data_IF_999721647920
#
_entry.id   IF_999721647920
#
_cell.length_a   1.000
_cell.length_b   1.000
_cell.length_c   1.000
_cell.angle_alpha   90.00
_cell.angle_beta   90.00
_cell.angle_gamma   90.00
#
_symmetry.space_group_name_H-M   'P 1'
#
loop_
_entity.id
_entity.type
_entity.pdbx_description
1 polymer ?
#
# COMPACT_ATOMS: atom_id res chain seq x y z
N UNK A 1 22.07 8.39 16.70
CA UNK A 1 21.82 9.23 15.39
C UNK A 1 20.55 10.79 15.92
N UNK A 2 21.17 11.56 15.41
CA UNK A 2 20.44 13.07 15.90
C UNK A 2 18.99 13.28 15.00
N UNK A 3 18.24 13.14 16.00
CA UNK A 3 16.77 13.39 15.38
C UNK A 3 16.96 14.98 15.23
N UNK A 4 16.35 15.70 14.17
CA UNK A 4 16.65 17.01 13.83
C UNK A 4 15.06 17.27 14.48
N UNK A 5 15.65 18.32 15.38
CA UNK A 5 14.81 19.00 16.74
C UNK A 5 13.44 19.76 15.93
N UNK A 6 13.03 19.62 14.85
CA UNK A 6 12.38 20.55 13.96
C UNK A 6 10.73 19.60 12.93
N UNK A 7 11.31 18.33 13.82
CA UNK A 7 10.20 17.03 12.75
C UNK A 7 10.10 16.99 11.47
N UNK A 8 11.44 17.80 10.55
CA UNK A 8 11.76 18.13 9.45
C UNK A 8 12.34 16.60 8.78
N UNK A 9 12.25 16.02 7.52
CA UNK A 9 12.10 15.01 7.36
C UNK A 9 13.63 15.09 6.83
N UNK A 10 14.89 14.45 6.75
CA UNK A 10 16.20 14.33 6.24
C UNK A 10 16.33 14.43 4.76
N UNK A 11 16.73 15.42 4.31
CA UNK A 11 16.50 15.29 2.94
C UNK A 11 17.40 13.98 2.22
N UNK A 12 18.33 13.42 2.36
CA UNK A 12 18.25 11.78 2.31
C UNK A 12 17.22 11.02 2.27
N UNK A 13 16.48 10.92 3.70
CA UNK A 13 15.32 10.06 3.77
C UNK A 13 14.25 10.30 3.19
N UNK A 14 14.08 11.39 2.66
CA UNK A 14 12.77 12.20 1.55
C UNK A 14 13.05 11.65 0.24
N UNK A 15 14.35 12.02 -0.31
CA UNK A 15 14.66 11.24 -1.35
C UNK A 15 14.72 9.83 -1.77
N UNK A 16 15.21 8.99 -0.71
CA UNK A 16 14.73 7.74 -0.61
C UNK A 16 13.52 7.14 -0.65
N UNK A 17 12.53 7.89 0.28
CA UNK A 17 10.98 7.61 0.60
C UNK A 17 10.14 8.11 -1.16
N UNK A 18 10.54 8.96 -1.32
CA UNK A 18 10.26 9.10 -2.64
C UNK A 18 11.12 8.17 -3.95
N UNK A 19 12.18 8.13 -3.95
CA UNK A 19 12.72 6.39 -4.51
C UNK A 19 11.53 4.87 -4.29
N UNK A 20 11.43 4.63 -3.43
CA UNK A 20 10.70 3.53 -3.16
C UNK A 20 9.01 3.93 -3.30
N UNK A 21 8.54 4.50 -3.61
CA UNK A 21 7.05 4.89 -3.34
C UNK A 21 7.09 5.29 -4.68
N UNK A 22 7.99 5.65 -5.90
CA UNK A 22 8.15 6.08 -7.18
C UNK A 22 7.49 4.56 -8.17
N UNK A 23 6.85 4.96 -9.44
CA UNK A 23 6.66 3.72 -10.68
C UNK A 23 7.48 3.32 -10.78
N UNK A 24 8.66 3.94 -10.86
CA UNK A 24 10.31 3.06 -11.22
C UNK A 24 10.53 2.11 -10.12
N UNK A 25 10.19 2.45 -8.82
CA UNK A 25 10.73 1.07 -8.01
C UNK A 25 9.97 -0.33 -8.56
N UNK A 26 10.87 -1.46 -8.33
CA UNK A 26 10.79 -2.49 -9.24
C UNK A 26 10.17 -3.65 -7.84
N UNK A 27 8.36 -3.14 -7.50
CA UNK A 27 7.75 -3.76 -7.09
C UNK A 27 6.62 -4.73 -7.64
N UNK A 28 6.48 -4.65 -9.31
CA UNK A 28 5.44 -4.91 -9.79
C UNK A 28 4.11 -4.21 -9.59
N UNK A 29 3.98 -3.31 -9.30
CA UNK A 29 2.10 -2.60 -9.14
C UNK A 29 1.65 -2.39 -10.25
N UNK A 30 2.59 -2.31 -11.18
CA UNK A 30 2.10 -1.87 -12.84
C UNK A 30 1.20 -3.06 -12.91
N UNK A 31 1.61 -4.22 -12.92
CA UNK A 31 1.15 -5.31 -13.10
C UNK A 31 -0.37 -5.60 -12.50
N UNK A 32 -0.67 -5.04 -11.73
CA UNK A 32 -2.09 -4.86 -10.79
C UNK A 32 -3.22 -3.85 -10.89
N UNK A 33 -4.11 -4.56 -10.63
CA UNK A 33 -5.53 -3.34 -11.16
C UNK A 33 -6.04 -3.40 -9.93
N UNK A 34 -5.69 -4.24 -9.20
CA UNK A 34 -6.99 -4.05 -7.58
C UNK A 34 -8.09 -4.61 -7.95
N UNK A 35 -8.93 -5.34 -8.61
CA UNK A 35 -9.93 -5.17 -9.05
C UNK A 35 -10.32 -4.26 -9.62
N UNK A 36 -10.06 -3.51 -10.58
CA UNK A 36 -10.61 -2.28 -10.92
C UNK A 36 -10.78 -2.62 -12.60
N UNK A 37 -9.88 -3.73 -13.44
CA UNK A 37 -10.17 -4.48 -14.86
C UNK A 37 -11.60 -5.12 -14.38
N UNK A 38 -11.78 -5.62 -13.30
CA UNK A 38 -13.17 -6.35 -13.35
C UNK A 38 -14.30 -5.59 -13.12
N UNK A 39 -14.09 -4.46 -12.31
CA UNK A 39 -15.30 -3.22 -11.88
C UNK A 39 -15.53 -2.42 -13.34
N UNK A 40 -14.31 -2.07 -13.99
CA UNK A 40 -14.22 -1.30 -15.61
C UNK A 40 -15.10 -2.42 -16.35
N UNK A 41 -15.16 -3.71 -16.36
CA UNK A 41 -15.67 -4.19 -17.77
C UNK A 41 -17.14 -4.61 -17.44
N UNK A 42 -17.42 -4.86 -16.00
CA UNK A 42 -18.86 -4.67 -15.39
C UNK A 42 -19.58 -3.20 -15.62
N UNK A 43 -19.03 -2.26 -16.40
CA UNK A 43 -19.52 -0.58 -16.21
C UNK A 43 -19.91 -0.14 -14.66
N UNK A 44 -18.77 -0.57 -13.72
CA UNK A 44 -19.08 0.26 -12.39
C UNK A 44 -18.54 1.29 -12.19
N UNK A 45 -16.90 1.09 -13.10
CA UNK A 45 -15.92 2.34 -13.26
C UNK A 45 -16.07 2.72 -14.72
N UNK A 46 -16.30 4.00 -15.06
CA UNK A 46 -16.50 4.35 -16.58
C UNK A 46 -16.06 5.19 -17.57
N UNK A 47 -15.79 6.26 -16.21
CA UNK A 47 -15.01 7.86 -16.38
C UNK A 47 -14.35 8.45 -14.70
N UNK A 48 -13.74 9.34 -14.50
CA UNK A 48 -13.06 10.09 -13.77
C UNK A 48 -13.77 9.64 -12.30
N UNK A 49 -14.68 10.58 -12.49
CA UNK A 49 -15.76 10.63 -11.19
C UNK A 49 -16.36 9.18 -10.47
N UNK A 50 -16.54 7.97 -11.19
CA UNK A 50 -16.84 6.40 -11.00
C UNK A 50 -15.16 6.24 -10.35
N UNK A 51 -14.27 6.22 -10.98
CA UNK A 51 -13.01 6.01 -10.60
C UNK A 51 -12.73 6.77 -9.46
N UNK A 52 -13.24 7.69 -9.16
CA UNK A 52 -12.78 8.71 -7.85
C UNK A 52 -13.28 7.92 -6.37
N UNK A 53 -14.54 7.73 -6.95
CA UNK A 53 -15.76 7.24 -5.78
C UNK A 53 -15.03 6.39 -5.03
N UNK A 54 -14.78 5.11 -6.38
CA UNK A 54 -14.42 3.97 -6.48
C UNK A 54 -13.12 3.87 -5.14
N UNK A 55 -12.34 4.75 -5.50
CA UNK A 55 -11.34 5.08 -4.88
C UNK A 55 -11.33 5.50 -3.13
N UNK A 56 -11.53 6.20 -3.04
CA UNK A 56 -12.27 6.87 -1.97
C UNK A 56 -13.19 5.68 -1.09
N UNK A 57 -13.63 5.23 -1.63
CA UNK A 57 -13.89 3.97 -0.90
C UNK A 57 -13.44 3.03 -0.35
N UNK A 58 -12.74 2.67 -1.47
CA UNK A 58 -11.37 1.74 -0.20
C UNK A 58 -10.23 2.28 0.42
N UNK A 59 -10.41 3.52 0.50
CA UNK A 59 -9.43 4.10 1.17
C UNK A 59 -9.87 4.35 2.65
N UNK A 60 -11.07 4.72 2.03
CA UNK A 60 -12.16 4.47 3.94
C UNK A 60 -12.88 3.38 4.45
N UNK A 61 -13.12 2.39 3.64
CA UNK A 61 -13.85 1.42 3.88
C UNK A 61 -12.62 -0.06 3.76
N UNK A 62 -11.66 -0.20 2.79
CA UNK A 62 -11.54 -1.18 2.12
C UNK A 62 -10.33 -1.57 2.67
N UNK A 63 -9.39 -2.18 1.29
CA UNK A 63 -8.13 -2.68 1.46
C UNK A 63 -7.50 -1.80 2.10
N UNK A 64 -7.12 -0.73 1.62
CA UNK A 64 -6.16 0.12 1.78
C UNK A 64 -6.33 1.04 2.88
N UNK A 65 -7.72 1.25 3.64
CA UNK A 65 -7.87 1.47 4.76
C UNK A 65 -6.91 0.56 6.04
N UNK A 66 -7.20 -0.91 5.71
CA UNK A 66 -6.51 -1.69 6.50
C UNK A 66 -5.03 -1.98 6.44
N UNK A 67 -4.20 -1.69 5.56
CA UNK A 67 -3.16 -1.56 5.18
C UNK A 67 -3.07 -0.02 5.65
N UNK A 68 -3.15 0.70 5.75
CA UNK A 68 -2.62 2.03 6.57
C UNK A 68 -2.65 1.75 8.39
N UNK A 69 -3.63 1.05 8.24
CA UNK A 69 -3.51 0.12 9.69
C UNK A 69 -2.50 -0.43 10.27
N UNK A 70 -1.91 -1.19 9.61
CA UNK A 70 -0.88 -2.34 9.76
C UNK A 70 0.40 -1.34 9.07
N UNK A 71 0.51 -0.36 8.06
CA UNK A 71 1.74 0.65 8.34
C UNK A 71 1.80 1.72 9.11
N UNK A 72 0.70 1.85 10.01
CA UNK A 72 0.92 2.88 11.61
C UNK A 72 1.73 1.74 12.86
N UNK A 73 1.19 0.48 12.66
CA UNK A 73 1.38 -0.82 13.57
C UNK A 73 2.67 -1.56 13.28
N UNK A 74 2.71 -1.61 12.44
CA UNK A 74 4.30 -2.06 11.88
C UNK A 74 6.01 -0.85 12.31
N UNK A 75 5.34 0.54 11.52
CA UNK A 75 5.79 1.08 12.35
C UNK A 75 6.56 1.40 13.71
N UNK A 76 5.47 1.74 14.40
CA UNK A 76 5.32 1.68 15.93
C UNK A 76 6.39 0.75 16.32
N UNK A 77 5.95 -0.61 16.04
CA UNK A 77 6.84 -1.44 16.05
C UNK A 77 7.91 -1.82 16.01
N UNK A 78 8.93 -1.23 14.66
CA UNK A 78 9.94 -0.93 14.30
C UNK A 78 10.96 0.08 15.07
N UNK A 79 10.32 1.51 14.89
CA UNK A 79 10.40 2.09 15.98
C UNK A 79 11.05 1.99 17.61
N UNK A 80 10.13 1.25 18.01
CA UNK A 80 10.17 1.04 19.39
C UNK A 80 10.94 -0.19 19.80
N UNK A 81 11.70 -1.09 18.74
CA UNK A 81 12.11 -2.57 18.54
C UNK A 81 11.16 -3.80 19.16
N UNK A 82 9.65 -3.31 18.99
CA UNK A 82 9.25 -4.47 19.56
C UNK A 82 9.07 -5.55 18.41
N UNK A 83 10.18 -6.65 18.34
CA UNK A 83 10.43 -7.63 17.13
C UNK A 83 8.99 -8.29 16.89
N UNK A 84 8.86 -9.31 18.09
CA UNK A 84 7.74 -10.11 18.68
C UNK A 84 6.82 -9.81 18.06
N UNK A 85 6.37 -8.49 18.42
CA UNK A 85 4.74 -7.93 18.00
C UNK A 85 4.99 -7.38 16.45
N UNK A 86 5.98 -6.94 15.93
CA UNK A 86 6.12 -6.80 14.25
C UNK A 86 5.96 -7.87 13.81
N UNK A 87 6.23 -9.36 14.15
CA UNK A 87 5.88 -10.78 13.42
C UNK A 87 4.49 -11.07 13.54
N UNK A 88 3.72 -10.92 14.49
CA UNK A 88 2.20 -10.83 14.41
C UNK A 88 1.81 -9.98 13.82
N UNK A 89 2.02 -8.78 13.90
CA UNK A 89 1.40 -7.25 12.62
C UNK A 89 1.58 -8.35 11.04
N UNK A 90 2.92 -8.90 10.84
CA UNK A 90 3.33 -9.24 9.38
C UNK A 90 2.67 -10.33 9.34
N UNK A 91 2.15 -11.26 10.14
CA UNK A 91 1.37 -12.30 10.05
C UNK A 91 -0.33 -12.42 9.86
N UNK A 92 -0.54 -11.13 10.12
CA UNK A 92 -1.80 -10.89 10.28
C UNK A 92 -2.17 -10.20 9.48
N UNK A 93 -1.34 -9.13 8.50
CA UNK A 93 -1.31 -8.43 7.21
C UNK A 93 -1.11 -9.46 6.48
N UNK A 94 -0.37 -10.32 6.28
CA UNK A 94 -0.36 -11.50 5.02
C UNK A 94 -2.06 -12.19 5.28
N UNK A 95 -2.65 -12.69 6.15
CA UNK A 95 -3.60 -13.58 6.58
C UNK A 95 -4.63 -12.58 5.77
N UNK A 96 -4.57 -10.99 6.76
CA UNK A 96 -5.84 -10.29 6.12
C UNK A 96 -6.12 -9.84 5.12
N UNK A 97 -6.40 -10.89 3.94
CA UNK A 97 -6.93 -10.53 2.50
C UNK A 97 -7.81 -11.03 2.41
N UNK A 98 -8.76 -10.60 1.47
CA UNK A 98 -9.91 -10.31 1.54
C UNK A 98 -10.57 -11.37 0.22
N UNK A 99 -9.62 -11.85 -0.51
CA UNK A 99 -9.35 -12.60 -2.05
C UNK A 99 -8.22 -12.99 -2.38
N UNK A 100 -8.20 -14.21 -3.07
CA UNK A 100 -6.89 -14.66 -3.94
C UNK A 100 -6.21 -13.91 -4.27
N UNK A 101 -6.84 -13.12 -5.19
CA UNK A 101 -5.89 -11.90 -6.09
C UNK A 101 -5.07 -10.82 -5.18
N UNK A 102 -6.15 -10.21 -4.31
CA UNK A 102 -5.72 -9.23 -2.96
C UNK A 102 -4.16 -9.97 -2.32
N UNK A 103 -4.27 -11.13 -1.92
CA UNK A 103 -3.31 -11.95 -1.48
C UNK A 103 -2.07 -12.05 -2.40
N UNK A 104 -2.34 -12.64 -3.68
CA UNK A 104 -1.27 -12.05 -4.17
C UNK A 104 -0.41 -11.48 -4.85
N UNK A 105 -1.58 -9.87 -5.14
CA UNK A 105 -0.80 -8.56 -5.51
C UNK A 105 0.18 -8.38 -4.39
N UNK A 106 -0.34 -8.67 -3.16
CA UNK A 106 0.34 -8.23 -1.54
C UNK A 106 1.40 -8.93 -1.54
N UNK A 107 1.52 -9.92 -1.72
CA UNK A 107 2.94 -10.57 -1.34
C UNK A 107 3.85 -10.51 -2.28
N UNK A 108 3.32 -10.50 -3.74
CA UNK A 108 4.60 -10.07 -4.60
C UNK A 108 4.97 -8.82 -4.70
N UNK A 109 4.39 -8.13 -4.57
CA UNK A 109 4.62 -6.72 -4.71
C UNK A 109 6.10 -6.43 -3.18
N UNK A 110 5.39 -7.06 -2.10
CA UNK A 110 6.01 -6.95 -0.69
C UNK A 110 6.96 -8.26 -0.96
N UNK A 111 7.40 -9.06 -1.51
CA UNK A 111 8.55 -9.89 -1.96
C UNK A 111 9.57 -9.03 -2.90
N UNK A 112 8.95 -8.24 -3.61
CA UNK A 112 10.34 -7.89 -4.45
C UNK A 112 10.31 -6.57 -3.63
N UNK A 113 9.65 -5.80 -3.30
CA UNK A 113 9.98 -4.42 -2.84
C UNK A 113 11.21 -4.76 -1.36
N UNK A 114 10.71 -6.19 -0.84
CA UNK A 114 11.89 -6.79 0.45
C UNK A 114 13.02 -6.82 -0.13
N UNK A 115 13.14 -7.48 -1.13
CA UNK A 115 14.63 -7.87 -2.00
C UNK A 115 15.13 -6.34 -2.57
N UNK A 116 14.54 -5.64 -3.43
CA UNK A 116 14.97 -4.44 -3.70
C UNK A 116 15.75 -3.73 -2.15
N UNK A 117 14.84 -3.35 -1.62
CA UNK A 117 15.27 -2.65 -0.54
C UNK A 117 16.75 -3.23 0.27
N UNK A 118 16.64 -4.60 0.57
CA UNK A 118 17.76 -5.19 1.15
C UNK A 118 19.52 -4.98 0.24
N UNK A 119 18.20 -5.19 -1.28
CA UNK A 119 19.94 -4.95 -2.18
C UNK A 119 20.29 -3.84 -2.32
N UNK A 120 20.12 -2.82 -2.55
CA UNK A 120 19.91 -1.18 -2.91
C UNK A 120 20.12 -0.52 -1.65
N UNK A 121 19.53 -0.41 -0.83
CA UNK A 121 19.72 0.38 0.42
C UNK A 121 19.56 -0.89 2.05
N UNK A 122 21.00 -1.42 2.02
CA UNK A 122 20.82 -2.52 2.93
C UNK A 122 20.97 -2.44 4.64
N UNK A 123 20.33 -2.38 5.53
CA UNK A 123 19.68 -1.77 6.72
C UNK A 123 19.22 -3.37 7.80
N UNK A 124 20.02 -3.10 8.71
CA UNK A 124 19.64 -4.11 9.81
C UNK A 124 18.53 -4.58 10.11
N UNK A 125 17.60 -3.69 9.97
CA UNK A 125 16.72 -3.77 10.33
C UNK A 125 15.57 -4.65 9.53
N UNK A 126 15.88 -4.14 7.97
CA UNK A 126 14.75 -4.94 7.14
C UNK A 126 15.47 -6.50 6.99
N UNK A 127 16.60 -6.48 6.97
CA UNK A 127 17.57 -8.02 7.28
C UNK A 127 16.75 -8.70 8.45
N UNK A 128 16.68 -7.91 9.59
CA UNK A 128 16.06 -8.87 10.72
C UNK A 128 14.49 -9.68 10.41
N UNK A 129 13.82 -8.10 9.89
CA UNK A 129 12.59 -8.31 9.27
C UNK A 129 12.45 -9.35 8.30
N UNK A 130 13.12 -9.68 7.25
CA UNK A 130 13.30 -10.70 6.02
C UNK A 130 13.83 -11.82 6.75
N UNK A 131 14.44 -11.87 7.65
CA UNK A 131 15.21 -13.57 8.65
C UNK A 131 13.68 -13.51 9.81
N UNK A 132 13.04 -13.08 10.25
CA UNK A 132 11.79 -13.50 10.83
C UNK A 132 10.72 -14.03 10.24
N UNK A 133 10.39 -13.12 8.94
CA UNK A 133 9.35 -13.80 8.12
C UNK A 133 10.01 -14.78 7.48
N UNK A 134 11.04 -15.11 7.20
CA UNK A 134 11.45 -16.12 6.29
C UNK A 134 11.37 -17.47 7.04
N UNK A 135 11.99 -17.34 8.60
CA UNK A 135 11.78 -18.56 9.50
C UNK A 135 10.69 -18.48 10.28
N UNK A 136 9.27 -17.68 10.12
CA UNK A 136 7.84 -17.85 10.39
C UNK A 136 6.70 -18.15 9.37
N UNK A 137 7.72 -18.63 7.97
CA UNK A 137 6.91 -18.76 6.18
C UNK A 137 5.70 -17.76 6.15
N UNK A 138 5.92 -16.27 6.98
CA UNK A 138 5.16 -15.27 6.47
C UNK A 138 5.35 -14.82 5.28
N UNK A 139 4.11 -14.51 4.12
CA UNK A 139 4.77 -13.34 3.35
C UNK A 139 4.71 -12.25 3.94
N UNK A 140 5.66 -11.18 3.14
CA UNK A 140 5.94 -10.09 3.02
C UNK A 140 4.52 -9.52 2.51
N UNK A 141 4.69 -8.03 2.92
CA UNK A 141 3.61 -7.84 2.65
C UNK A 141 3.64 -5.84 2.58
N UNK A 142 3.63 -5.22 0.93
CA UNK A 142 4.13 -3.93 1.22
C UNK A 142 4.20 -2.77 2.53
N UNK A 143 2.90 -2.61 2.77
CA UNK A 143 3.11 -1.72 4.14
C UNK A 143 3.79 -2.10 5.41
N UNK A 144 3.69 -3.50 5.38
CA UNK A 144 4.69 -3.36 6.77
C UNK A 144 6.40 -3.34 5.98
N UNK A 145 6.62 -3.89 4.97
CA UNK A 145 7.88 -3.97 4.28
C UNK A 145 8.33 -2.21 4.03
N UNK A 146 7.17 -1.25 3.91
CA UNK A 146 7.51 0.07 3.46
C UNK A 146 7.83 0.95 5.04
N UNK A 147 6.52 0.39 5.73
CA UNK A 147 6.72 0.96 7.19
C UNK A 147 8.17 0.59 7.82
N UNK A 148 8.52 -0.44 8.18
CA UNK A 148 9.87 -0.80 8.90
C UNK A 148 10.85 -0.02 7.98
N UNK A 149 10.95 -0.15 6.83
CA UNK A 149 11.89 0.96 6.14
C UNK A 149 12.10 2.18 6.59
N UNK A 150 10.98 2.49 5.95
CA UNK A 150 10.72 4.08 6.68
C UNK A 150 10.93 4.52 8.11
N UNK A 151 11.03 3.57 8.99
CA UNK A 151 11.11 3.88 10.15
C UNK A 151 12.50 4.04 10.88
N UNK A 152 13.45 3.16 10.56
CA UNK A 152 14.47 2.63 10.24
C UNK A 152 15.28 3.94 9.70
N UNK A 153 14.80 4.46 8.49
CA UNK A 153 15.37 5.40 7.98
C UNK A 153 15.07 7.22 9.34
N UNK A 154 14.55 6.77 10.41
CA UNK A 154 13.77 7.61 10.82
C UNK A 154 12.71 8.89 10.30
N UNK A 155 12.47 8.48 9.09
CA UNK A 155 11.26 9.11 8.33
C UNK A 155 9.45 9.15 9.38
N UNK A 156 9.30 9.96 9.62
CA UNK A 156 7.91 10.10 10.84
C UNK A 156 6.51 9.27 9.81
N UNK A 157 5.97 8.52 10.76
CA UNK A 157 5.09 7.93 10.67
C UNK A 157 4.21 8.27 9.46
N UNK A 158 3.79 9.64 9.88
CA UNK A 158 2.32 10.47 9.05
C UNK A 158 2.78 10.63 8.17
N UNK A 159 4.44 11.00 7.60
CA UNK A 159 4.81 11.65 5.93
C UNK A 159 5.36 10.51 5.88
N UNK A 160 5.72 9.16 5.67
CA UNK A 160 5.68 7.77 5.30
C UNK A 160 4.71 6.97 5.17
N UNK A 161 3.07 6.86 6.12
CA UNK A 161 2.27 7.01 5.09
C UNK A 161 1.64 7.52 4.62
N UNK A 162 1.31 8.99 4.58
CA UNK A 162 0.66 9.91 3.88
C UNK A 162 1.15 9.68 2.04
N UNK A 163 2.89 9.28 2.56
CA UNK A 163 2.87 9.06 0.82
C UNK A 163 2.85 7.83 0.66
N UNK A 164 2.91 7.12 1.26
CA UNK A 164 2.02 5.34 0.81
C UNK A 164 0.80 5.15 0.31
N UNK A 165 -0.21 6.03 0.68
CA UNK A 165 -1.41 6.31 0.75
C UNK A 165 -1.22 6.86 -0.94
N UNK A 166 -1.17 7.93 -1.06
CA UNK A 166 -0.44 8.49 -2.18
C UNK A 166 0.17 7.73 -3.59
N UNK A 167 0.83 6.91 -3.10
CA UNK A 167 1.52 5.72 -4.27
C UNK A 167 0.66 5.12 -4.48
N UNK A 168 -0.02 4.27 -4.00
CA UNK A 168 -1.60 3.65 -3.91
C UNK A 168 -2.25 4.26 -4.86
N UNK A 169 -2.91 5.09 -4.51
CA UNK A 169 -3.87 5.64 -5.22
C UNK A 169 -2.75 6.15 -6.72
N UNK A 170 -2.02 6.71 -6.97
CA UNK A 170 -1.04 7.14 -7.82
C UNK A 170 -1.01 5.77 -8.99
N UNK A 171 -0.92 4.33 -8.35
CA UNK A 171 -0.61 3.64 -9.14
C UNK A 171 -2.14 3.02 -9.94
N UNK A 172 -3.22 3.12 -9.01
CA UNK A 172 -4.50 2.54 -9.34
C UNK A 172 -5.36 3.34 -10.47
N UNK A 173 -4.57 4.91 -9.93
CA UNK A 173 -5.42 5.76 -11.17
C UNK A 173 -4.48 5.42 -12.72
N UNK A 174 -3.35 5.16 -12.16
CA UNK A 174 -2.56 4.63 -13.70
C UNK A 174 -3.09 3.45 -14.54
N UNK A 175 -3.57 2.35 -13.63
CA UNK A 175 -4.44 1.09 -13.80
C UNK A 175 -5.69 1.81 -14.87
N UNK A 176 -6.43 2.67 -14.16
CA UNK A 176 -7.93 3.35 -14.96
C UNK A 176 -7.62 3.77 -15.43
N UNK A 177 -6.69 4.80 -15.73
CA UNK A 177 -6.19 5.76 -17.34
C UNK A 177 -5.80 4.99 -18.71
N UNK A 178 -5.45 3.43 -18.32
CA UNK A 178 -5.07 2.08 -19.19
C UNK A 178 -6.31 1.79 -19.52
N UNK A 179 -7.70 1.66 -18.39
CA UNK A 179 -8.55 0.22 -18.93
C UNK A 179 -9.77 1.66 -19.01
N UNK A 180 -9.99 2.41 -18.51
CA UNK A 180 -11.15 4.16 -19.16
C UNK A 180 -10.64 4.45 -20.44
N UNK A 181 -11.28 5.23 -20.83
CA UNK A 181 -10.79 6.50 -22.50
C UNK A 181 -10.64 7.79 -21.27
N UNK A 182 -9.57 7.59 -20.42
CA UNK A 182 -8.81 8.86 -19.84
C UNK A 182 -7.62 9.29 -20.06
N UNK A 183 -7.14 10.40 -20.23
CA UNK A 183 -6.21 11.00 -20.60
C UNK A 183 -5.15 11.23 -19.45
N UNK A 184 -4.20 11.58 -19.50
CA UNK A 184 -3.36 11.52 -18.42
C UNK A 184 -3.15 12.71 -17.32
N UNK A 185 -4.08 13.75 -18.38
CA UNK A 185 -4.46 15.04 -17.43
C UNK A 185 -5.46 14.52 -16.27
N UNK A 186 -6.56 13.85 -16.66
CA UNK A 186 -7.68 13.62 -15.78
C UNK A 186 -6.82 12.40 -14.95
N UNK A 187 -5.74 12.08 -15.24
CA UNK A 187 -5.84 10.87 -14.12
C UNK A 187 -4.71 12.25 -13.08
N UNK A 188 -4.26 13.03 -13.70
CA UNK A 188 -3.87 13.97 -12.34
C UNK A 188 -4.90 14.41 -11.38
N UNK A 189 -5.78 15.05 -12.42
CA UNK A 189 -6.92 15.69 -11.93
C UNK A 189 -7.74 14.87 -10.49
N UNK A 190 -7.95 13.22 -10.95
CA UNK A 190 -8.37 11.85 -10.00
C UNK A 190 -7.43 12.16 -8.45
N UNK A 191 -6.00 12.36 -9.08
CA UNK A 191 -5.13 12.62 -7.54
C UNK A 191 -5.34 13.24 -7.02
N UNK A 192 -5.33 14.80 -7.26
CA UNK A 192 -5.83 15.99 -6.76
C UNK A 192 -7.31 15.58 -5.81
N UNK A 193 -8.09 15.20 -6.42
CA UNK A 193 -9.48 15.23 -6.03
C UNK A 193 -9.42 14.47 -4.56
N UNK A 194 -8.59 13.42 -4.63
CA UNK A 194 -8.53 12.31 -4.04
C UNK A 194 -7.18 12.78 -2.54
N UNK A 195 -6.80 13.63 -2.77
CA UNK A 195 -6.00 14.18 -1.51
C UNK A 195 -6.20 14.30 -0.59
N UNK A 196 -7.16 14.90 -0.33
CA UNK A 196 -8.25 14.79 1.26
C UNK A 196 -8.54 13.80 1.60
N UNK A 197 -9.07 12.39 0.93
CA UNK A 197 -9.23 11.10 1.18
C UNK A 197 -8.18 10.36 1.87
N UNK A 198 -6.92 10.84 0.93
CA UNK A 198 -6.03 10.07 1.73
C UNK A 198 -4.96 10.83 2.98
N UNK A 199 -5.54 12.55 3.02
CA UNK A 199 -5.01 12.87 4.19
C UNK A 199 -6.19 12.26 5.70
N UNK A 200 -7.70 11.85 5.12
CA UNK A 200 -8.53 11.49 6.27
C UNK A 200 -7.89 10.14 6.36
N UNK A 201 -8.13 8.99 5.53
CA UNK A 201 -7.14 7.63 5.59
C UNK A 201 -6.01 7.86 6.70
N UNK A 202 -5.05 8.34 6.08
CA UNK A 202 -3.85 8.98 7.14
C UNK A 202 -4.40 9.68 8.78
N UNK A 203 -4.97 9.91 8.96
CA UNK A 203 -5.46 10.91 10.24
C UNK A 203 -6.46 9.66 11.04
N UNK A 204 -7.25 8.55 10.04
CA UNK A 204 -7.52 7.76 11.12
C UNK A 204 -6.60 6.64 11.60
N UNK A 205 -5.82 6.12 10.37
CA UNK A 205 -4.85 4.66 10.63
C UNK A 205 -4.13 5.70 11.63
N UNK A 206 -3.16 6.41 11.85
CA UNK A 206 -2.68 7.15 13.14
C UNK A 206 -3.38 6.89 14.74
N UNK A 207 -4.94 6.55 15.03
CA UNK A 207 -5.11 6.14 15.77
C UNK A 207 -6.19 5.48 16.22
N UNK A 208 -6.11 4.61 15.01
CA UNK A 208 -6.99 2.90 14.84
C UNK A 208 -5.62 1.89 15.74
N UNK A 209 -6.67 0.86 15.70
CA UNK A 209 -5.78 -0.57 16.19
C UNK A 209 -6.14 -1.01 15.13
N UNK A 210 -5.51 -2.91 15.83
CA UNK A 210 -5.64 -3.53 14.95
C UNK A 210 -6.90 -4.23 15.54
N UNK A 211 -7.87 -3.91 16.36
CA UNK A 211 -9.02 -4.17 16.81
C UNK A 211 -10.30 -3.64 15.84
N UNK A 212 -9.55 -2.25 15.09
CA UNK A 212 -10.30 -1.86 14.13
C UNK A 212 -10.44 -2.02 12.48
N UNK A 213 -9.78 -3.26 12.28
CA UNK A 213 -9.34 -3.92 11.37
C UNK A 213 -11.14 -4.44 10.31
N UNK A 214 -11.61 -4.34 9.62
CA UNK A 214 -12.59 -4.69 8.57
C UNK A 214 -12.64 -4.03 7.19
N UNK A 215 -13.40 -4.33 6.55
CA UNK A 215 -13.81 -3.84 5.10
C UNK A 215 -15.75 -3.83 4.88
N UNK A 216 -15.89 -2.81 5.00
CA UNK A 216 -16.91 -2.63 3.82
C UNK A 216 -17.03 -2.16 2.42
N UNK A 217 -15.59 -2.31 1.73
CA UNK A 217 -15.80 -1.86 0.65
C UNK A 217 -16.11 -2.92 -0.54
N UNK A 218 -17.49 -3.65 -0.05
CA UNK A 218 -17.64 -4.64 -0.79
C UNK A 218 -18.05 -5.26 -2.04
N UNK A 219 -17.83 -3.49 -2.92
CA UNK A 219 -17.74 -4.10 -4.23
C UNK A 219 -16.53 -4.20 -5.19
N UNK A 220 -15.54 -3.22 -4.29
CA UNK A 220 -14.41 -3.57 -4.19
C UNK A 220 -13.59 -5.29 -3.93
N UNK A 221 -14.36 -5.97 -2.99
CA UNK A 221 -14.10 -7.26 -2.86
C UNK A 221 -14.85 -7.94 -3.87
N UNK A 222 -15.89 -7.66 -4.28
CA UNK A 222 -16.44 -8.21 -5.31
C UNK A 222 -15.56 -8.52 -6.79
N UNK A 223 -15.50 -7.35 -7.37
CA UNK A 223 -14.45 -6.97 -8.09
C UNK A 223 -13.50 -8.09 -8.24
N UNK A 224 -12.54 -7.57 -7.42
CA UNK A 224 -11.76 -8.07 -7.24
C UNK A 224 -11.95 -10.19 -7.36
N UNK A 225 -12.72 -10.68 -6.59
CA UNK A 225 -13.25 -11.90 -6.75
C UNK A 225 -13.78 -12.16 -7.90
N UNK A 226 -14.32 -11.40 -8.49
CA UNK A 226 -14.67 -11.18 -9.93
C UNK A 226 -13.71 -11.58 -11.14
N UNK A 227 -12.98 -10.93 -10.92
CA UNK A 227 -11.42 -10.95 -11.87
C UNK A 227 -10.74 -12.50 -11.84
N UNK A 228 -10.56 -13.43 -10.81
CA UNK A 228 -10.39 -14.49 -10.57
C UNK A 228 -10.44 -15.08 -11.79
N UNK A 229 -11.63 -14.80 -12.18
CA UNK A 229 -12.14 -16.02 -13.27
C UNK A 229 -12.38 -15.43 -14.59
N UNK A 230 -12.12 -14.19 -14.77
CA UNK A 230 -12.23 -12.48 -16.08
C UNK A 230 -11.02 -13.59 -16.95
N UNK A 231 -12.28 -14.02 -18.40
CA UNK A 231 -10.99 -14.72 -19.49
C UNK A 231 -10.37 -14.04 -19.77
N UNK A 232 -10.35 -12.87 -20.51
CA UNK A 232 -9.63 -11.90 -20.77
C UNK A 232 -8.72 -10.41 -19.73
N UNK A 233 -7.67 -10.70 -19.57
CA UNK A 233 -7.21 -9.71 -18.23
C UNK A 233 -6.08 -8.75 -18.91
N UNK A 234 -5.75 -7.84 -19.13
CA UNK A 234 -4.28 -6.88 -18.85
C UNK A 234 -3.54 -6.99 -18.08
N UNK A 235 -4.54 -7.13 -16.77
CA UNK A 235 -3.40 -7.30 -15.62
C UNK A 235 -3.54 -8.40 -14.77
N UNK A 236 -3.18 -8.42 -13.30
CA UNK A 236 -2.38 -9.71 -13.12
C UNK A 236 -3.59 -9.86 -11.71
N UNK A 237 -4.33 -9.14 -11.47
CA UNK A 237 -5.22 -8.77 -10.53
C UNK A 237 -5.61 -7.86 -10.46
#
# INVERSE_FOLDING_TARGET
MSRDENGVVAPRSLLRLQSWLSPTFPMGAYSYSHGLESAVESNQIRDRHTLVDWLDADLRFGSARNDAIFFVEAWRCAAGGHYVRLTEISALSAAFRGTSEFALEASQEGASSLTTLRDVWPDPEIDRLSEALRLQHIQPIVPVVVAVRSAAEGVPVAVALRAFLHGFVGNLITAGVRLIPLGQTDGQRAIAELEDAVLDASAHAMTASIDDLGSAAVMVELASASHETQYTRLFRS
#
